data_IF_736062734242
#
_entry.id   IF_736062734242
#
_cell.length_a   1.000
_cell.length_b   1.000
_cell.length_c   1.000
_cell.angle_alpha   90.00
_cell.angle_beta   90.00
_cell.angle_gamma   90.00
#
_symmetry.space_group_name_H-M   'P 1'
#
loop_
_entity.id
_entity.type
_entity.pdbx_description
1 polymer ?
#
# COMPACT_ATOMS: atom_id res chain seq x y z
N UNK A 1 -39.24 23.58 29.52
CA UNK A 1 -37.87 24.54 29.63
C UNK A 1 -37.00 23.37 29.05
N UNK A 2 -36.54 23.10 27.95
CA UNK A 2 -35.66 21.67 27.24
C UNK A 2 -34.39 22.48 27.82
N UNK A 3 -33.45 20.97 28.37
CA UNK A 3 -32.35 21.01 28.70
C UNK A 3 -31.65 20.10 27.04
N UNK A 4 -30.70 21.39 26.77
CA UNK A 4 -29.71 21.19 25.36
C UNK A 4 -28.54 20.17 26.35
N UNK A 5 -28.32 18.82 25.70
CA UNK A 5 -27.36 17.53 25.65
C UNK A 5 -26.35 17.95 24.92
N UNK A 6 -25.39 18.76 25.16
CA UNK A 6 -24.24 18.74 23.92
C UNK A 6 -23.35 17.71 24.24
N UNK A 7 -23.71 16.30 23.31
CA UNK A 7 -22.90 14.97 23.20
C UNK A 7 -21.15 15.68 22.13
N UNK A 8 -20.22 16.24 23.24
CA UNK A 8 -18.77 16.00 22.08
C UNK A 8 -18.69 14.35 22.08
N UNK A 9 -18.63 13.94 21.14
CA UNK A 9 -17.41 13.02 20.95
C UNK A 9 -16.36 13.33 20.25
N UNK A 10 -15.16 13.12 21.46
CA UNK A 10 -13.49 13.33 21.61
C UNK A 10 -13.64 12.08 20.81
N UNK A 11 -12.93 11.84 19.20
CA UNK A 11 -12.47 11.09 19.03
C UNK A 11 -11.14 11.54 18.57
N UNK A 12 -10.32 10.54 20.02
CA UNK A 12 -9.04 10.72 19.73
C UNK A 12 -8.47 9.72 19.29
N UNK A 13 -8.28 9.84 17.30
CA UNK A 13 -7.70 8.97 16.52
C UNK A 13 -6.22 8.95 17.22
N UNK A 14 -5.96 7.54 18.05
CA UNK A 14 -4.59 7.30 18.21
C UNK A 14 -4.06 6.76 17.28
N UNK A 15 -3.19 7.41 16.36
CA UNK A 15 -2.83 7.19 15.00
C UNK A 15 -1.51 5.89 15.43
N UNK A 16 -1.40 4.83 15.90
CA UNK A 16 -0.72 3.65 15.84
C UNK A 16 0.43 3.58 15.18
N UNK A 17 1.42 4.31 15.30
CA UNK A 17 2.15 4.06 13.90
C UNK A 17 2.50 2.72 13.88
N UNK A 18 2.33 1.86 13.31
CA UNK A 18 2.95 0.25 12.84
C UNK A 18 3.97 0.84 12.21
N UNK A 19 5.29 -0.30 12.52
CA UNK A 19 6.48 -0.67 11.84
C UNK A 19 5.84 -1.62 10.48
N UNK A 20 6.82 -1.33 9.38
CA UNK A 20 6.51 -2.43 8.13
C UNK A 20 6.91 -3.57 8.79
N UNK A 21 8.01 -3.84 9.59
CA UNK A 21 9.02 -4.84 10.06
C UNK A 21 7.64 -5.89 10.90
N UNK A 22 6.98 -5.49 11.69
CA UNK A 22 5.66 -5.89 12.13
C UNK A 22 4.39 -6.67 11.37
N UNK A 23 4.23 -6.25 10.16
CA UNK A 23 3.46 -6.61 9.50
C UNK A 23 3.91 -7.46 8.17
N UNK A 24 5.11 -7.32 7.66
CA UNK A 24 6.19 -7.70 6.44
C UNK A 24 5.93 -9.55 6.63
N UNK A 25 6.04 -10.05 7.59
CA UNK A 25 6.03 -11.78 7.70
C UNK A 25 4.62 -12.11 7.40
N UNK A 26 3.54 -11.15 7.17
CA UNK A 26 1.61 -11.68 6.92
C UNK A 26 1.68 -11.12 5.65
N UNK A 27 2.20 -10.34 4.74
CA UNK A 27 1.93 -9.95 3.55
C UNK A 27 2.69 -10.92 2.41
N UNK A 28 2.23 -11.51 1.58
CA UNK A 28 2.80 -12.41 0.55
C UNK A 28 2.13 -12.11 -0.83
N UNK A 29 2.65 -11.84 -1.95
CA UNK A 29 2.17 -12.20 -3.45
C UNK A 29 1.25 -13.67 -3.37
N UNK A 30 0.27 -13.34 -4.23
CA UNK A 30 -1.11 -13.64 -4.45
C UNK A 30 -2.17 -13.78 -3.34
N UNK A 31 -2.29 -13.01 -2.65
CA UNK A 31 -2.77 -12.86 -1.25
C UNK A 31 -4.22 -11.63 -2.31
N UNK A 32 -5.38 -12.32 -1.89
CA UNK A 32 -6.17 -10.93 -1.96
C UNK A 32 -6.38 -9.60 -1.96
N UNK A 33 -6.78 -8.37 -2.49
CA UNK A 33 -7.29 -7.09 -2.26
C UNK A 33 -8.16 -7.38 -0.99
N UNK A 34 -8.99 -7.57 -0.69
CA UNK A 34 -9.47 -7.97 0.29
C UNK A 34 -8.93 -8.63 1.68
N UNK A 35 -8.03 -9.22 1.74
CA UNK A 35 -7.57 -9.89 2.79
C UNK A 35 -6.25 -8.63 3.39
N UNK A 36 -5.84 -8.21 2.33
CA UNK A 36 -4.53 -6.92 2.26
C UNK A 36 -5.37 -5.67 2.47
N UNK A 37 -6.41 -5.53 3.17
CA UNK A 37 -7.61 -4.74 2.79
C UNK A 37 -7.52 -4.49 4.68
N UNK A 38 -8.34 -6.33 4.93
CA UNK A 38 -8.45 -6.88 6.21
C UNK A 38 -7.22 -6.58 7.48
N UNK A 39 -5.90 -6.98 6.81
CA UNK A 39 -4.62 -6.84 7.76
C UNK A 39 -4.11 -5.39 7.99
N UNK A 40 -4.56 -4.42 6.87
CA UNK A 40 -3.17 -3.40 6.87
C UNK A 40 -4.55 -2.08 6.64
N UNK A 41 -5.65 -2.36 6.93
CA UNK A 41 -6.80 -1.36 6.47
C UNK A 41 -6.64 -0.64 5.00
N UNK A 42 -7.35 0.34 4.84
CA UNK A 42 -7.45 0.78 3.78
C UNK A 42 -6.35 1.53 3.33
N UNK A 43 -5.76 1.13 1.27
CA UNK A 43 -4.38 2.08 1.29
C UNK A 43 -4.63 3.82 1.41
N UNK A 44 -3.11 4.29 1.81
CA UNK A 44 -3.40 5.57 1.32
C UNK A 44 -3.61 6.31 0.72
N UNK A 45 -2.73 5.38 -0.55
CA UNK A 45 -2.89 5.72 -1.93
C UNK A 45 -3.35 4.82 -2.91
N UNK A 46 -4.33 5.07 -3.73
CA UNK A 46 -4.33 3.89 -5.06
C UNK A 46 -3.97 4.74 -6.10
N UNK A 47 -2.99 4.52 -7.07
CA UNK A 47 -2.62 5.22 -8.34
C UNK A 47 -3.07 3.81 -9.36
N UNK A 48 -3.40 3.91 -10.53
CA UNK A 48 -3.71 3.47 -11.96
C UNK A 48 -2.83 4.23 -12.60
N UNK A 49 -1.95 2.94 -13.03
CA UNK A 49 -0.84 4.04 -14.13
C UNK A 49 -1.02 2.49 -14.97
N UNK A 50 0.43 2.54 -16.12
CA UNK A 50 0.20 1.70 -17.05
C UNK A 50 1.93 1.42 -17.71
N UNK A 51 2.80 0.12 -17.35
CA UNK A 51 3.47 0.18 -18.09
C UNK A 51 4.26 0.87 -19.01
N UNK A 52 4.83 2.35 -18.54
CA UNK A 52 5.89 2.66 -19.77
C UNK A 52 7.36 2.39 -19.97
N UNK A 53 8.24 2.73 -20.95
CA UNK A 53 9.48 2.83 -20.93
C UNK A 53 10.21 3.91 -20.02
N UNK A 54 9.91 3.02 -18.88
CA UNK A 54 10.63 4.07 -18.10
C UNK A 54 11.97 3.18 -17.28
N UNK A 55 12.93 3.82 -16.82
CA UNK A 55 13.76 2.99 -16.23
C UNK A 55 13.62 3.24 -14.67
N UNK A 56 13.60 2.26 -13.80
CA UNK A 56 13.36 2.19 -12.65
C UNK A 56 14.65 1.57 -11.70
N UNK A 57 14.63 2.23 -10.69
CA UNK A 57 16.16 1.93 -10.14
C UNK A 57 15.23 1.46 -8.25
N UNK A 58 15.79 0.02 -8.27
CA UNK A 58 14.95 -0.30 -6.48
C UNK A 58 14.76 -1.41 -6.41
N UNK A 59 13.63 -2.09 -5.38
CA UNK A 59 13.48 -3.75 -5.47
C UNK A 59 12.60 -3.60 -6.62
N UNK A 60 11.79 -2.78 -6.94
CA UNK A 60 10.66 -3.20 -8.28
C UNK A 60 11.37 -3.59 -9.36
N UNK A 61 12.57 -3.19 -9.37
CA UNK A 61 13.34 -3.61 -10.95
C UNK A 61 13.17 -4.41 -11.61
N UNK A 62 13.59 -5.92 -11.18
CA UNK A 62 12.89 -6.86 -11.50
C UNK A 62 11.61 -7.00 -11.91
N UNK A 63 10.58 -6.74 -10.67
CA UNK A 63 8.90 -7.26 -11.53
C UNK A 63 9.14 -6.20 -12.44
N UNK A 64 9.56 -5.19 -12.55
CA UNK A 64 9.43 -3.74 -13.67
C UNK A 64 9.64 -4.61 -15.03
N UNK A 65 10.86 -5.40 -14.88
CA UNK A 65 11.35 -6.23 -16.18
C UNK A 65 10.58 -7.27 -16.98
N UNK A 66 9.68 -8.13 -16.13
CA UNK A 66 8.92 -8.79 -16.18
C UNK A 66 7.79 -8.81 -16.75
N UNK A 67 7.23 -7.52 -16.15
CA UNK A 67 5.61 -7.12 -16.68
C UNK A 67 5.77 -6.78 -18.13
N UNK A 68 4.62 -7.13 -19.21
CA UNK A 68 4.46 -6.46 -20.66
C UNK A 68 4.36 -5.16 -20.27
N UNK A 69 5.29 -4.39 -21.43
CA UNK A 69 4.67 -3.00 -22.23
C UNK A 69 3.34 -3.31 -22.24
N UNK A 70 2.64 -1.74 -21.72
CA UNK A 70 1.56 -1.46 -21.67
C UNK A 70 0.24 -1.94 -20.87
N UNK A 71 0.92 -3.00 -19.75
CA UNK A 71 0.31 -3.37 -18.37
C UNK A 71 -0.02 -2.29 -17.86
N UNK A 72 -1.59 -2.43 -17.32
CA UNK A 72 -1.98 -2.00 -16.80
C UNK A 72 -1.59 -2.34 -14.91
N UNK A 73 -1.42 -0.68 -14.50
CA UNK A 73 -0.88 -1.12 -12.99
C UNK A 73 -1.43 -0.28 -12.34
N UNK A 74 -1.92 -1.00 -11.36
CA UNK A 74 -2.88 -0.14 -10.09
C UNK A 74 -1.92 -0.50 -8.99
N UNK A 75 -1.38 0.43 -8.18
CA UNK A 75 -0.78 0.29 -6.73
C UNK A 75 -1.56 0.91 -6.09
N UNK A 76 -1.31 0.25 -4.67
CA UNK A 76 -1.48 0.58 -3.43
C UNK A 76 -0.86 1.11 -2.59
N UNK A 77 -0.80 2.26 -2.36
CA UNK A 77 0.71 2.76 -1.39
C UNK A 77 0.41 2.69 0.47
N UNK A 78 1.15 2.41 1.19
CA UNK A 78 0.98 2.45 2.68
C UNK A 78 2.04 2.89 3.39
N UNK A 79 1.89 4.02 4.12
CA UNK A 79 2.90 4.76 4.66
C UNK A 79 3.18 4.27 5.87
N UNK A 80 4.22 4.05 6.46
CA UNK A 80 4.45 3.49 7.78
C UNK A 80 5.75 4.28 8.51
N UNK A 81 5.70 4.49 9.59
CA UNK A 81 6.68 5.30 10.52
C UNK A 81 8.55 4.61 10.01
N UNK A 82 8.16 3.86 9.59
CA UNK A 82 10.09 3.16 8.99
C UNK A 82 9.98 2.73 7.23
N UNK A 83 9.33 3.66 6.51
CA UNK A 83 9.26 3.32 5.56
C UNK A 83 7.46 3.50 4.51
N UNK A 84 7.77 3.28 3.38
CA UNK A 84 6.64 3.03 2.57
C UNK A 84 6.42 1.54 1.82
N UNK A 85 4.98 1.24 1.74
CA UNK A 85 5.33 -0.21 0.76
C UNK A 85 4.40 -0.13 -0.12
N UNK A 86 4.83 -0.63 -1.48
CA UNK A 86 3.89 -0.19 -2.57
C UNK A 86 3.32 -1.88 -2.87
N UNK A 87 2.09 -2.24 -3.22
CA UNK A 87 1.70 -3.53 -3.69
C UNK A 87 1.30 -2.98 -5.22
N UNK A 88 1.33 -4.00 -6.12
CA UNK A 88 1.04 -4.22 -7.03
C UNK A 88 0.41 -5.15 -7.72
N UNK A 89 -0.72 -4.68 -8.44
CA UNK A 89 -1.70 -5.12 -9.32
C UNK A 89 -1.70 -5.37 -10.44
N UNK A 90 -1.61 -6.10 -11.40
CA UNK A 90 -1.27 -6.10 -12.96
C UNK A 90 -2.44 -6.85 -13.62
N UNK A 91 -2.58 -6.03 -14.58
CA UNK A 91 -3.78 -6.22 -15.35
C UNK A 91 -5.49 -6.42 -14.90
N UNK A 92 -5.39 -5.39 -13.74
CA UNK A 92 -6.73 -5.61 -13.12
C UNK A 92 -7.24 -7.24 -11.87
N UNK A 93 -5.59 -7.50 -11.69
CA UNK A 93 -5.63 -8.95 -10.74
C UNK A 93 -6.02 -8.71 -9.52
N UNK A 94 -7.06 -9.46 -9.00
CA UNK A 94 -7.67 -9.26 -7.44
C UNK A 94 -6.56 -10.15 -7.24
N UNK A 95 -5.27 -10.44 -6.97
CA UNK A 95 -4.41 -10.57 -6.19
C UNK A 95 -2.67 -10.20 -6.43
N UNK A 96 -2.55 -9.71 -5.43
CA UNK A 96 -1.00 -9.09 -5.21
C UNK A 96 -0.23 -9.83 -5.97
N UNK A 97 0.44 -8.89 -7.29
CA UNK A 97 1.47 -9.79 -8.16
C UNK A 97 2.78 -9.64 -7.60
N UNK A 98 2.84 -7.99 -6.80
CA UNK A 98 4.27 -7.77 -6.39
C UNK A 98 4.09 -6.80 -5.14
N UNK A 99 5.14 -6.55 -4.08
CA UNK A 99 5.14 -5.86 -3.01
C UNK A 99 6.70 -5.52 -3.11
N UNK A 100 6.62 -3.97 -2.37
CA UNK A 100 8.10 -3.43 -2.72
C UNK A 100 8.19 -2.19 -1.44
N UNK A 101 8.82 -2.88 -0.40
CA UNK A 101 9.15 -2.25 0.90
C UNK A 101 10.72 -0.99 0.28
N UNK A 102 10.25 0.16 0.92
CA UNK A 102 10.74 0.85 0.60
C UNK A 102 11.04 1.63 1.87
N UNK A 103 12.01 1.39 2.64
CA UNK A 103 12.63 1.61 4.10
C UNK A 103 13.24 3.27 4.01
N UNK A 104 12.46 4.39 5.22
CA UNK A 104 12.62 5.33 5.29
C UNK A 104 13.91 5.57 5.53
N UNK A 105 14.88 6.74 4.69
CA UNK A 105 16.11 7.47 4.28
C UNK A 105 16.82 6.54 3.66
N UNK A 106 16.47 5.35 2.67
CA UNK A 106 17.28 4.90 1.50
C UNK A 106 16.70 5.76 0.07
N UNK A 107 17.89 5.94 -0.39
CA UNK A 107 17.79 6.49 -1.63
C UNK A 107 18.27 5.72 -2.51
N UNK A 108 17.33 5.39 -3.76
CA UNK A 108 17.48 4.64 -5.12
C UNK A 108 18.11 5.33 -6.07
#
# INVERSE_FOLDING_TARGET
>A
MPRSFICIVSFSIAVDLKTFKQVNTKIEAGQSKQTIQELLGPPGKITNTTKHNKYIWGPEERFWDEIPMGAKLEVWSYTFSDGSLNLYFVDGSEKLNYLAFAPKGVVY
#
